data_IF_413964928713
#
_entry.id   IF_413964928713
#
_cell.length_a   1.000
_cell.length_b   1.000
_cell.length_c   1.000
_cell.angle_alpha   90.00
_cell.angle_beta   90.00
_cell.angle_gamma   90.00
#
_symmetry.space_group_name_H-M   'P 1'
#
loop_
_entity.id
_entity.type
_entity.pdbx_description
1 polymer ?
#
# COMPACT_ATOMS: atom_id res chain seq x y z
N UNK A 1 -12.30 -0.55 -16.30
CA UNK A 1 -13.30 -0.48 -15.02
C UNK A 1 -13.10 0.62 -14.46
N UNK A 2 -14.54 1.27 -13.79
CA UNK A 2 -15.03 2.22 -13.27
C UNK A 2 -14.76 1.73 -11.64
N UNK A 3 -14.25 2.92 -11.19
CA UNK A 3 -13.82 2.95 -9.16
C UNK A 3 -15.37 2.35 -8.41
N UNK A 4 -16.32 2.28 -9.59
CA UNK A 4 -17.79 2.03 -9.18
C UNK A 4 -17.51 0.54 -8.34
N UNK A 5 -16.92 -0.05 -8.99
CA UNK A 5 -16.65 -1.78 -8.56
C UNK A 5 -16.05 -2.26 -7.28
N UNK A 6 -15.66 -0.97 -6.50
CA UNK A 6 -14.99 -1.70 -5.18
C UNK A 6 -16.08 -0.86 -4.03
N UNK A 7 -16.11 -2.56 -3.61
CA UNK A 7 -17.64 -2.31 -2.96
C UNK A 7 -16.77 -1.83 -1.13
N UNK A 8 -16.81 -0.35 -1.49
CA UNK A 8 -15.97 0.63 -0.29
C UNK A 8 -17.25 1.59 -0.17
N UNK A 9 -18.56 1.32 -0.35
CA UNK A 9 -19.51 2.25 -0.05
C UNK A 9 -19.69 2.70 1.69
N UNK A 10 -19.27 1.04 2.66
CA UNK A 10 -19.23 1.41 3.80
C UNK A 10 -17.82 1.77 4.49
N UNK A 11 -17.17 2.19 3.40
CA UNK A 11 -15.93 2.88 4.28
C UNK A 11 -15.42 4.32 3.20
N UNK A 12 -15.93 4.91 3.83
CA UNK A 12 -15.81 6.53 2.65
C UNK A 12 -14.34 6.86 2.85
N UNK A 13 -13.80 6.73 4.07
CA UNK A 13 -12.28 7.15 4.11
C UNK A 13 -11.50 6.47 3.17
N UNK A 14 -11.78 5.09 3.37
CA UNK A 14 -10.64 4.13 2.57
C UNK A 14 -11.00 4.67 0.87
N UNK A 15 -12.13 4.96 0.59
CA UNK A 15 -12.60 5.37 -0.74
C UNK A 15 -11.94 6.35 -1.14
N UNK A 16 -12.01 7.45 -0.35
CA UNK A 16 -11.38 8.83 -0.93
C UNK A 16 -9.67 8.60 -0.90
N UNK A 17 -8.93 8.03 0.16
CA UNK A 17 -7.55 7.63 0.16
C UNK A 17 -7.42 7.21 -1.24
N UNK A 18 -8.07 5.95 -1.60
CA UNK A 18 -8.06 5.33 -2.94
C UNK A 18 -8.08 6.58 -4.58
N UNK A 19 -9.34 6.87 -4.12
CA UNK A 19 -9.36 8.13 -4.90
C UNK A 19 -8.64 8.84 -5.14
N UNK A 20 -8.34 10.07 -4.64
CA UNK A 20 -6.90 10.56 -3.99
C UNK A 20 -5.78 10.60 -4.66
N UNK A 21 -5.01 9.17 -3.95
CA UNK A 21 -4.24 8.52 -4.78
C UNK A 21 -3.59 8.43 -6.10
N UNK A 22 -5.37 7.82 -6.89
CA UNK A 22 -5.58 8.03 -8.27
C UNK A 22 -5.79 8.86 -9.29
N UNK A 23 -6.24 10.38 -8.65
CA UNK A 23 -6.23 11.84 -8.70
C UNK A 23 -4.57 12.39 -9.00
N UNK A 24 -4.23 11.76 -7.51
CA UNK A 24 -2.68 12.33 -8.13
C UNK A 24 -1.31 11.58 -8.87
N UNK A 25 -1.53 10.56 -8.94
CA UNK A 25 -0.69 9.34 -10.00
C UNK A 25 -1.07 9.45 -11.43
N UNK A 26 -2.21 9.14 -11.75
CA UNK A 26 -2.73 9.29 -12.64
C UNK A 26 -2.64 10.44 -14.45
N UNK A 27 -2.09 11.80 -13.32
CA UNK A 27 -1.62 12.74 -14.44
C UNK A 27 -0.07 12.40 -14.75
N UNK A 28 0.37 11.83 -14.26
CA UNK A 28 1.84 12.13 -14.40
C UNK A 28 2.41 10.67 -15.66
N UNK A 29 2.89 11.20 -16.95
CA UNK A 29 3.39 10.28 -18.32
C UNK A 29 3.87 9.01 -17.69
N UNK A 30 5.36 8.89 -16.74
CA UNK A 30 6.15 8.08 -16.29
C UNK A 30 4.94 6.99 -14.93
N UNK A 31 4.14 7.52 -15.06
CA UNK A 31 3.17 6.22 -13.81
C UNK A 31 1.84 5.73 -15.42
N UNK A 32 2.10 4.75 -15.27
CA UNK A 32 0.82 3.59 -16.42
C UNK A 32 0.46 3.05 -15.92
N UNK A 33 0.31 2.40 -14.66
CA UNK A 33 -0.92 1.98 -13.48
C UNK A 33 -0.66 1.76 -12.44
N UNK A 34 -1.56 1.41 -11.97
CA UNK A 34 -2.07 1.54 -10.44
C UNK A 34 -3.22 0.18 -10.48
N UNK A 35 -2.92 -0.24 -8.98
CA UNK A 35 -3.57 -1.21 -8.89
C UNK A 35 -3.80 -1.89 -7.15
N UNK A 36 -5.13 -1.75 -6.63
CA UNK A 36 -5.15 -1.91 -5.25
C UNK A 36 -5.15 -3.64 -4.70
N UNK A 37 -4.18 -3.85 -3.62
CA UNK A 37 -4.17 -4.67 -3.19
C UNK A 37 -4.65 -5.19 -1.39
N UNK A 38 -4.00 -5.88 -0.99
CA UNK A 38 -4.68 -6.30 0.09
C UNK A 38 -6.18 -6.73 0.49
N UNK A 39 -6.34 -6.36 1.86
CA UNK A 39 -7.97 -6.75 2.66
C UNK A 39 -9.12 -5.56 1.59
N UNK A 40 -8.62 -4.66 1.26
CA UNK A 40 -9.33 -3.88 0.95
C UNK A 40 -9.97 -4.02 -0.90
N UNK A 41 -9.36 -4.82 -1.86
CA UNK A 41 -9.38 -5.41 -3.03
C UNK A 41 -9.94 -6.56 -2.79
N UNK A 42 -9.70 -7.61 -1.54
CA UNK A 42 -10.72 -8.46 -1.11
C UNK A 42 -11.73 -8.46 -0.82
N UNK A 43 -12.52 -7.08 -0.74
CA UNK A 43 -13.67 -7.10 0.13
C UNK A 43 -13.65 -7.24 0.94
N UNK A 44 -12.79 -7.65 2.35
CA UNK A 44 -12.88 -7.75 3.67
C UNK A 44 -11.92 -6.53 4.47
N UNK A 45 -11.87 -5.55 3.94
CA UNK A 45 -11.39 -4.73 4.54
C UNK A 45 -12.67 -3.88 5.66
N UNK A 46 -11.94 -3.07 6.64
CA UNK A 46 -12.29 -2.77 7.83
C UNK A 46 -12.06 -1.29 8.11
N UNK A 47 -12.51 -0.27 8.99
CA UNK A 47 -12.11 0.90 9.31
C UNK A 47 -10.33 1.58 9.71
N UNK A 48 -10.07 0.03 9.83
CA UNK A 48 -8.60 0.16 10.22
C UNK A 48 -7.85 -0.44 9.00
N UNK A 49 -8.23 -1.10 8.28
CA UNK A 49 -7.70 -1.42 6.75
C UNK A 49 -7.32 -0.32 5.91
N UNK A 50 -5.89 -0.36 5.25
CA UNK A 50 -5.07 0.92 4.78
C UNK A 50 -5.47 0.53 3.35
N UNK A 51 -4.53 1.42 2.64
CA UNK A 51 -4.83 1.63 0.85
C UNK A 51 -3.61 0.66 0.43
N UNK A 52 -3.69 -0.44 0.23
CA UNK A 52 -2.28 -1.25 -0.44
C UNK A 52 -2.32 -0.60 -1.93
N UNK A 53 -1.35 0.29 -2.67
CA UNK A 53 -1.82 0.39 -4.06
C UNK A 53 -0.24 0.39 -4.32
N UNK A 54 0.04 -0.58 -5.52
CA UNK A 54 1.49 -0.61 -6.37
C UNK A 54 0.99 0.33 -7.70
N UNK A 55 1.75 1.09 -8.18
CA UNK A 55 1.52 2.00 -8.71
C UNK A 55 3.24 1.76 -9.84
N UNK A 56 2.81 1.64 -10.95
CA UNK A 56 4.05 1.02 -11.71
C UNK A 56 4.48 2.12 -12.88
N UNK A 57 5.63 2.47 -12.97
CA UNK A 57 6.39 3.53 -13.41
C UNK A 57 6.52 3.28 -14.48
N UNK A 58 7.61 3.62 -15.70
CA UNK A 58 8.58 3.75 -16.54
C UNK A 58 9.50 4.83 -16.79
N UNK A 59 10.74 4.81 -17.30
CA UNK A 59 11.83 5.30 -17.63
C UNK A 59 12.39 6.38 -16.33
N UNK A 60 12.49 5.17 -15.32
CA UNK A 60 13.01 5.55 -13.87
C UNK A 60 11.80 6.34 -13.36
N UNK A 61 10.33 6.32 -13.49
CA UNK A 61 9.49 7.42 -13.31
C UNK A 61 9.43 7.10 -11.38
N UNK A 62 9.46 5.96 -11.02
CA UNK A 62 10.20 6.02 -8.93
C UNK A 62 10.78 6.81 -8.64
N UNK A 63 11.67 7.69 -8.75
CA UNK A 63 12.41 8.73 -8.66
C UNK A 63 11.62 10.33 -9.09
N UNK A 64 10.89 10.29 -9.84
CA UNK A 64 9.96 11.53 -10.57
C UNK A 64 8.31 11.57 -9.56
N UNK A 65 8.10 10.51 -8.77
CA UNK A 65 6.87 10.91 -8.46
C UNK A 65 6.66 11.69 -7.28
N UNK A 66 7.61 12.20 -6.83
CA UNK A 66 7.68 13.48 -5.60
C UNK A 66 6.66 14.70 -5.52
N UNK A 67 5.83 15.43 -6.88
CA UNK A 67 5.10 15.12 -7.37
C UNK A 67 3.99 14.80 -6.55
N UNK A 68 3.40 13.77 -7.48
CA UNK A 68 2.21 12.88 -7.41
C UNK A 68 2.37 12.71 -5.90
N UNK A 69 3.33 12.51 -4.93
CA UNK A 69 3.23 12.12 -3.56
C UNK A 69 2.55 13.68 -3.00
N UNK A 70 3.52 14.61 -3.33
CA UNK A 70 3.09 16.13 -3.12
C UNK A 70 1.64 16.19 -3.10
N UNK A 71 1.06 16.24 -4.27
CA UNK A 71 -0.24 15.77 -4.41
C UNK A 71 -1.38 15.32 -3.88
N UNK A 72 -0.65 13.80 -3.28
CA UNK A 72 -1.88 13.27 -2.67
C UNK A 72 -1.64 13.68 -1.50
N UNK A 73 -0.47 13.62 -0.81
CA UNK A 73 -0.41 14.31 0.43
C UNK A 73 -1.15 15.81 1.10
N UNK A 74 -1.47 16.53 -0.28
CA UNK A 74 -2.05 17.91 0.27
C UNK A 74 -3.46 17.78 0.57
N UNK A 75 -3.57 18.62 1.92
CA UNK A 75 -5.05 18.71 2.47
C UNK A 75 -5.29 17.50 3.56
N UNK A 76 -4.61 16.46 3.48
CA UNK A 76 -4.12 15.22 4.39
C UNK A 76 -3.50 15.95 6.52
N UNK A 77 -4.22 15.25 7.19
CA UNK A 77 -3.68 15.13 8.41
C UNK A 77 -2.55 14.04 8.35
N UNK A 78 -1.31 14.14 8.25
CA UNK A 78 -0.50 13.16 8.65
C UNK A 78 -0.08 12.76 9.99
N UNK A 79 -0.58 12.05 10.63
CA UNK A 79 0.41 11.57 11.58
C UNK A 79 1.46 10.72 12.23
N UNK A 80 1.79 10.36 10.87
CA UNK A 80 3.20 9.59 10.61
C UNK A 80 3.19 9.20 9.03
N UNK A 81 4.60 9.07 8.55
CA UNK A 81 4.88 9.08 7.40
C UNK A 81 5.94 8.08 7.58
N UNK A 82 6.30 7.17 6.76
CA UNK A 82 7.50 6.01 6.41
C UNK A 82 7.82 6.19 4.95
N UNK A 83 9.02 6.58 4.16
CA UNK A 83 9.75 6.39 2.87
C UNK A 83 10.92 5.83 3.30
N UNK A 84 10.93 5.43 1.84
CA UNK A 84 12.38 4.64 0.91
C UNK A 84 12.68 4.01 0.17
N UNK A 85 13.38 3.51 -0.47
CA UNK A 85 13.64 2.47 -1.86
C UNK A 85 13.59 1.29 -1.28
N UNK A 86 13.07 0.25 -1.78
CA UNK A 86 13.20 -1.13 -1.91
C UNK A 86 14.36 -1.74 -2.20
N UNK A 87 14.60 -0.88 -3.16
CA UNK A 87 16.01 -1.49 -4.46
C UNK A 87 15.83 0.02 -5.46
N UNK A 88 16.86 -0.10 -5.93
CA UNK A 88 17.39 0.67 -7.16
C UNK A 88 15.82 1.09 -8.53
N UNK A 89 15.06 0.21 -8.32
CA UNK A 89 14.01 0.18 -9.38
C UNK A 89 12.40 1.00 -8.22
N UNK A 90 12.37 0.76 -7.43
CA UNK A 90 11.50 0.60 -6.42
C UNK A 90 11.17 1.63 -5.13
N UNK A 91 10.44 2.63 -4.61
CA UNK A 91 10.22 3.62 -4.03
C UNK A 91 9.17 3.44 -2.93
N UNK A 92 8.82 3.47 -2.23
CA UNK A 92 7.25 3.39 -1.25
C UNK A 92 6.95 4.81 -0.51
N UNK A 93 5.97 5.20 0.04
CA UNK A 93 5.52 5.96 1.10
C UNK A 93 4.32 5.23 2.05
N UNK A 94 4.56 5.62 3.29
CA UNK A 94 3.48 4.64 3.81
C UNK A 94 3.32 5.63 4.72
N UNK A 95 2.10 5.58 5.26
CA UNK A 95 1.17 7.17 5.44
C UNK A 95 0.65 6.05 6.52
N UNK A 96 0.08 6.93 8.00
CA UNK A 96 -0.86 6.84 8.98
C UNK A 96 -1.40 8.40 9.26
N UNK A 97 -2.65 8.13 8.99
CA UNK A 97 -3.44 9.63 9.48
C UNK A 97 -4.45 9.46 10.82
N UNK A 98 -4.24 10.95 11.09
CA UNK A 98 -5.26 11.11 12.30
C UNK A 98 -6.30 10.42 12.34
N UNK A 99 -7.01 10.20 11.37
CA UNK A 99 -8.31 9.52 12.04
C UNK A 99 -8.16 8.18 11.74
N UNK A 100 -6.67 7.55 11.93
CA UNK A 100 -6.46 6.20 11.73
C UNK A 100 -6.76 5.13 10.12
N UNK A 101 -6.67 6.04 9.45
CA UNK A 101 -6.54 5.29 8.23
C UNK A 101 -5.17 5.71 8.13
N UNK A 102 -5.06 4.65 7.08
CA UNK A 102 -3.04 4.22 6.55
C UNK A 102 -3.39 3.97 4.98
N UNK A 103 -2.30 4.54 4.49
CA UNK A 103 -1.98 4.03 2.85
C UNK A 103 -0.41 3.72 2.25
N UNK A 104 -0.49 2.63 2.22
CA UNK A 104 0.71 2.14 1.57
C UNK A 104 0.36 2.23 -0.11
N UNK A 105 1.83 3.04 -0.28
CA UNK A 105 2.06 3.33 -1.89
C UNK A 105 3.42 3.34 -2.74
N UNK A 106 3.46 2.21 -3.33
CA UNK A 106 4.66 1.47 -3.79
C UNK A 106 5.07 1.77 -5.81
N UNK A 107 6.02 2.46 -5.69
CA UNK A 107 6.02 3.33 -7.27
C UNK A 107 7.17 1.88 -7.30
N UNK A 108 6.60 1.26 -8.76
CA UNK A 108 7.66 0.31 -9.08
C UNK A 108 7.93 0.17 -10.79
N UNK A 109 8.80 0.82 -11.06
CA UNK A 109 9.57 0.55 -12.32
C UNK A 109 9.48 -0.50 -12.79
N UNK A 110 8.69 -0.74 -14.20
CA UNK A 110 8.53 -1.57 -15.34
C UNK A 110 9.67 -3.05 -15.18
N UNK A 111 10.83 -2.74 -14.96
CA UNK A 111 11.92 -3.21 -14.98
C UNK A 111 12.05 -4.19 -13.43
N UNK A 112 11.14 -3.66 -12.33
CA UNK A 112 11.26 -4.33 -11.34
C UNK A 112 10.33 -6.03 -11.27
N UNK A 113 10.73 -6.86 -10.52
CA UNK A 113 10.19 -8.04 -11.08
C UNK A 113 8.80 -8.68 -9.69
N UNK A 114 8.13 -7.49 -10.20
CA UNK A 114 6.32 -7.65 -9.36
C UNK A 114 5.41 -8.43 -10.29
N UNK A 115 5.15 -9.28 -9.48
CA UNK A 115 3.93 -10.31 -9.60
C UNK A 115 3.09 -9.62 -8.37
N UNK A 116 1.66 -10.09 -9.40
CA UNK A 116 0.35 -9.64 -8.77
C UNK A 116 -0.23 -10.49 -8.53
N UNK A 117 -0.47 -11.30 -7.16
CA UNK A 117 -1.60 -12.28 -7.28
C UNK A 117 -3.18 -12.00 -6.49
N UNK A 118 -3.97 -12.84 -6.69
CA UNK A 118 -5.36 -12.43 -6.37
C UNK A 118 -5.75 -12.66 -5.05
N UNK A 119 -6.30 -11.60 -4.53
CA UNK A 119 -7.37 -10.62 -5.44
C UNK A 119 -6.72 -9.19 -5.19
N UNK A 120 -6.83 -8.65 -6.47
CA UNK A 120 -6.43 -7.46 -7.02
C UNK A 120 -7.77 -6.71 -7.19
N UNK A 121 -7.59 -5.25 -7.48
CA UNK A 121 -8.39 -4.10 -8.29
C UNK A 121 -7.73 -3.36 -9.09
N UNK A 122 -7.79 -3.25 -10.91
CA UNK A 122 -6.66 -2.30 -11.47
C UNK A 122 -7.45 -0.95 -11.48
N UNK A 123 -6.85 0.12 -10.64
CA UNK A 123 -7.19 1.22 -10.60
C UNK A 123 -7.10 2.02 -11.98
N UNK A 124 -5.86 2.20 -12.51
CA UNK A 124 -5.87 2.32 -13.73
C UNK A 124 -4.84 1.87 -14.78
N UNK A 125 -5.16 1.84 -16.07
CA UNK A 125 -4.09 0.38 -16.83
C UNK A 125 -3.84 1.51 -18.14
N UNK A 126 -3.11 2.21 -18.11
CA UNK A 126 -3.14 3.16 -19.26
C UNK A 126 -2.19 2.23 -20.52
N UNK A 127 -1.48 1.69 -20.16
CA UNK A 127 -0.62 0.15 -21.37
C UNK A 127 -1.16 -0.97 -21.62
N UNK A 128 -1.81 -1.15 -20.42
CA UNK A 128 -2.23 -2.86 -20.94
C UNK A 128 -1.10 -3.39 -19.58
N UNK A 129 -0.47 -3.15 -19.04
CA UNK A 129 0.51 -4.12 -18.21
C UNK A 129 0.17 -4.82 -17.13
N UNK A 130 -0.77 -4.86 -16.97
CA UNK A 130 -1.20 -5.47 -15.43
C UNK A 130 -1.58 -6.69 -15.63
N UNK A 131 -1.93 -6.95 -16.78
CA UNK A 131 -2.46 -8.62 -17.24
C UNK A 131 -1.36 -9.64 -17.27
N UNK A 132 0.00 -9.01 -17.88
CA UNK A 132 1.35 -9.24 -17.87
C UNK A 132 1.94 -9.64 -16.58
N UNK A 133 1.76 -9.19 -15.75
CA UNK A 133 2.12 -9.63 -14.32
C UNK A 133 1.20 -10.06 -12.97
N UNK A 134 -0.02 -10.74 -13.77
CA UNK A 134 -0.70 -11.38 -13.23
C UNK A 134 -0.08 -13.15 -12.65
N UNK A 135 -0.22 -13.81 -11.41
CA UNK A 135 0.38 -14.66 -10.92
C UNK A 135 -0.85 -15.54 -10.94
N UNK A 136 -0.83 -16.56 -10.37
CA UNK A 136 -0.99 -17.77 -9.61
C UNK A 136 -1.16 -18.37 -8.31
N UNK A 137 0.35 -17.80 -7.98
CA UNK A 137 0.86 -17.24 -6.35
C UNK A 137 0.00 -17.09 -5.45
N UNK A 138 -0.64 -17.14 -4.18
CA UNK A 138 -0.53 -16.93 -2.88
C UNK A 138 0.31 -15.94 -2.60
N UNK A 139 -0.89 -14.90 -2.65
CA UNK A 139 -0.41 -13.56 -1.54
C UNK A 139 0.37 -13.44 -0.12
N UNK A 140 1.62 -13.09 -0.26
CA UNK A 140 2.04 -13.34 1.29
C UNK A 140 1.77 -13.28 2.34
N UNK A 141 1.92 -13.50 3.67
CA UNK A 141 0.86 -13.93 5.16
C UNK A 141 1.74 -13.17 5.87
N UNK A 142 0.93 -12.12 6.49
CA UNK A 142 1.37 -11.43 7.64
C UNK A 142 2.45 -12.58 8.86
N UNK A 143 1.76 -13.91 8.84
CA UNK A 143 3.33 -14.53 9.88
C UNK A 143 3.94 -15.20 9.53
N UNK A 144 4.40 -14.98 7.91
CA UNK A 144 5.88 -14.56 7.53
C UNK A 144 6.72 -13.72 7.39
N UNK A 145 6.27 -12.40 7.74
CA UNK A 145 6.33 -10.88 7.03
C UNK A 145 7.94 -10.76 8.39
N UNK A 146 9.55 -10.60 7.45
CA UNK A 146 10.19 -10.39 8.04
C UNK A 146 9.84 -8.71 9.50
N UNK A 147 10.62 -8.96 10.47
CA UNK A 147 10.30 -7.64 11.30
C UNK A 147 11.21 -6.48 11.12
N UNK A 148 11.34 -5.64 11.97
CA UNK A 148 12.44 -4.42 12.13
C UNK A 148 13.17 -3.85 10.79
N UNK A 149 12.45 -4.43 9.80
CA UNK A 149 12.73 -4.06 8.23
C UNK A 149 13.25 -2.41 7.85
N UNK A 150 12.76 -1.81 8.78
CA UNK A 150 13.24 -0.10 8.46
C UNK A 150 14.17 0.27 9.46
N UNK A 151 14.20 -0.53 10.28
CA UNK A 151 15.03 0.08 11.92
C UNK A 151 13.72 0.51 12.71
N UNK A 152 14.56 1.88 13.80
CA UNK A 152 13.37 2.29 14.59
C UNK A 152 12.81 3.23 13.74
N UNK A 153 12.81 3.93 12.84
CA UNK A 153 12.02 4.46 11.61
C UNK A 153 10.51 3.82 11.37
N UNK A 154 10.65 2.59 11.26
CA UNK A 154 9.42 1.66 10.78
C UNK A 154 8.89 1.08 11.72
N UNK A 155 8.98 1.53 13.13
CA UNK A 155 8.76 1.05 14.48
C UNK A 155 7.30 1.47 14.67
N UNK A 156 7.05 2.32 14.44
CA UNK A 156 5.64 2.98 15.02
C UNK A 156 4.38 2.47 13.62
N UNK A 157 5.20 2.11 12.46
CA UNK A 157 4.65 1.29 11.54
C UNK A 157 3.87 -0.51 11.56
N UNK A 158 5.19 -0.66 12.35
CA UNK A 158 5.10 -2.11 12.94
C UNK A 158 4.34 -1.96 13.95
N UNK A 159 4.44 -1.11 14.61
CA UNK A 159 3.28 -1.11 16.12
C UNK A 159 1.98 -0.99 15.88
N UNK A 160 1.49 -0.12 14.50
CA UNK A 160 0.31 0.02 14.29
C UNK A 160 -0.60 -1.00 13.90
N UNK A 161 0.37 -1.87 12.87
CA UNK A 161 -0.10 -3.44 12.53
C UNK A 161 -0.66 -4.44 13.75
N UNK A 162 0.37 -4.12 14.43
CA UNK A 162 -0.27 -5.00 15.98
C UNK A 162 -1.49 -4.29 16.40
N UNK A 163 -1.87 -3.24 16.70
CA UNK A 163 -3.04 -2.26 16.84
C UNK A 163 -4.51 -2.82 15.82
N UNK A 164 -3.88 -2.96 14.65
CA UNK A 164 -4.49 -3.03 13.77
C UNK A 164 -5.54 -4.99 14.02
N UNK A 165 -4.41 -5.97 14.09
CA UNK A 165 -4.89 -7.30 14.44
C UNK A 165 -5.41 -7.03 16.12
N UNK A 166 -4.92 -6.24 17.21
CA UNK A 166 -5.79 -6.63 17.83
C UNK A 166 -7.07 -5.91 17.94
N UNK A 167 -7.65 -4.96 17.20
CA UNK A 167 -8.54 -4.37 17.18
C UNK A 167 -9.76 -5.35 16.43
N UNK A 168 -9.07 -6.48 15.87
CA UNK A 168 -9.42 -7.79 15.05
C UNK A 168 -9.66 -9.04 15.45
N UNK A 169 -9.78 -8.84 17.20
CA UNK A 169 -9.32 -9.88 17.53
C UNK A 169 -8.19 -10.92 17.86
N UNK A 170 -7.74 -10.42 16.52
CA UNK A 170 -6.44 -11.52 16.32
C UNK A 170 -4.80 -11.65 17.22
N UNK A 171 -5.24 -11.68 18.49
CA UNK A 171 -4.46 -11.54 19.60
C UNK A 171 -2.97 -12.44 18.90
N UNK A 172 -3.07 -13.59 18.97
CA UNK A 172 -2.02 -14.83 18.58
C UNK A 172 -1.22 -14.04 17.77
N UNK A 173 -1.64 -13.46 16.36
CA UNK A 173 -0.65 -13.00 15.56
C UNK A 173 -0.04 -11.56 16.09
N UNK A 174 -0.72 -11.09 16.71
CA UNK A 174 0.15 -10.01 17.30
C UNK A 174 0.68 -9.87 18.30
N UNK A 175 0.38 -11.16 18.90
CA UNK A 175 1.37 -11.32 20.27
C UNK A 175 2.89 -11.94 19.82
N UNK A 176 2.87 -13.02 18.63
CA UNK A 176 3.88 -13.66 17.83
C UNK A 176 4.71 -12.59 17.58
N UNK A 177 3.97 -11.59 16.41
CA UNK A 177 4.68 -10.44 15.71
C UNK A 177 5.61 -9.65 16.70
N UNK A 178 4.92 -9.39 17.99
CA UNK A 178 5.57 -8.27 19.35
C UNK A 178 6.36 -8.96 19.56
N UNK A 179 6.57 -10.33 19.96
CA UNK A 179 7.50 -10.93 20.36
C UNK A 179 8.99 -11.21 19.06
N UNK A 180 8.65 -11.36 17.91
CA UNK A 180 9.82 -11.24 16.57
C UNK A 180 10.64 -10.11 17.15
N UNK A 181 9.44 -9.09 17.21
CA UNK A 181 10.31 -7.51 17.14
C UNK A 181 10.96 -7.31 18.77
N UNK A 182 10.49 -7.35 19.77
CA UNK A 182 11.60 -7.53 20.64
C UNK A 182 12.54 -8.12 21.04
N UNK A 183 13.26 -9.63 19.50
CA UNK A 183 14.07 -10.20 19.77
C UNK A 183 15.36 -8.91 18.87
N UNK A 184 14.92 -7.78 18.30
CA UNK A 184 15.35 -7.44 17.17
C UNK A 184 16.15 -5.87 17.87
N UNK A 185 15.63 -5.37 18.92
CA UNK A 185 15.31 -4.26 19.47
C UNK A 185 16.21 -4.49 21.08
#
# INVERSE_FOLDING_TARGET
MHQEDLKLDQLPLQKELIHSACAAFYPDENVIAAVLLGSLAAGTGDRVSDADIIVFTQNNGHNSVRSCFSDFESGKDIFYCLDGFHNENAYFKKYIFNDMTSAEIHCLDLSEPFNISKPFNVLFDKKGVVDSRLTDEKAPKHDDFPVYTNGDKGLIWELFDCIKWLSRDNHELAKSYLKKLSEKL
#
